data_IF_712755819421
#
_entry.id   IF_712755819421
#
_cell.length_a   1.000
_cell.length_b   1.000
_cell.length_c   1.000
_cell.angle_alpha   90.00
_cell.angle_beta   90.00
_cell.angle_gamma   90.00
#
_symmetry.space_group_name_H-M   'P 1'
#
loop_
_entity.id
_entity.type
_entity.pdbx_description
1 polymer ?
#
# COMPACT_ATOMS: atom_id res chain seq x y z
N UNK A 1 -5.66 -7.85 32.49
CA UNK A 1 -5.64 -7.14 30.67
C UNK A 1 -5.01 -6.09 30.78
N UNK A 2 -4.25 -6.33 30.14
CA UNK A 2 -2.77 -5.37 30.22
C UNK A 2 -3.30 -4.43 28.87
N UNK A 3 -3.68 -3.43 28.89
CA UNK A 3 -4.09 -2.33 28.01
C UNK A 3 -2.73 -1.59 27.71
N UNK A 4 -2.22 -1.60 26.40
CA UNK A 4 -0.81 -1.38 26.00
C UNK A 4 -1.96 0.09 25.10
N UNK A 5 -1.11 1.50 26.36
CA UNK A 5 -1.76 2.27 25.46
C UNK A 5 -1.02 3.31 25.06
N UNK A 6 -0.78 3.10 23.17
CA UNK A 6 0.49 4.21 22.82
C UNK A 6 0.99 3.40 21.69
N UNK A 7 0.26 2.49 21.00
CA UNK A 7 0.65 2.19 19.30
C UNK A 7 0.38 3.40 18.23
N UNK A 8 0.42 4.53 18.71
CA UNK A 8 0.19 5.42 17.70
C UNK A 8 0.79 5.12 16.53
N UNK A 9 0.63 3.87 15.89
CA UNK A 9 0.96 3.78 14.49
C UNK A 9 0.56 4.44 13.59
N UNK A 10 1.52 5.28 12.57
CA UNK A 10 0.70 6.03 11.96
C UNK A 10 0.05 5.15 10.96
N UNK A 11 -1.79 5.21 10.70
CA UNK A 11 -2.30 4.51 10.38
C UNK A 11 -2.25 4.49 8.69
N UNK A 12 -1.11 3.21 8.70
CA UNK A 12 -0.63 2.81 7.32
C UNK A 12 -1.55 2.15 6.36
N UNK A 13 -1.55 2.59 5.19
CA UNK A 13 -2.33 1.76 4.36
C UNK A 13 -2.11 0.44 3.65
N UNK A 14 -2.54 -0.67 3.97
CA UNK A 14 -2.22 -2.13 3.81
C UNK A 14 -2.46 -2.45 2.62
N UNK A 15 -1.71 -2.51 1.64
CA UNK A 15 -1.04 -2.52 -0.08
C UNK A 15 -2.47 -3.70 -0.04
N UNK A 16 -2.44 -4.81 0.48
CA UNK A 16 -3.30 -6.05 -0.10
C UNK A 16 -4.61 -5.60 0.38
N UNK A 17 -5.16 -5.07 1.22
CA UNK A 17 -6.71 -4.74 2.03
C UNK A 17 -7.14 -3.19 1.64
N UNK A 18 -6.17 -2.34 1.35
CA UNK A 18 -6.99 -1.47 1.06
C UNK A 18 -7.54 -1.01 -0.30
N UNK A 19 -8.19 -0.03 -0.03
CA UNK A 19 -9.46 -0.03 -0.99
C UNK A 19 -9.04 1.27 -2.17
N UNK A 20 -9.93 1.47 -3.14
CA UNK A 20 -9.56 2.43 -4.31
C UNK A 20 -9.55 3.80 -4.05
N UNK A 21 -10.13 4.08 -3.50
CA UNK A 21 -10.09 5.62 -2.50
C UNK A 21 -8.84 5.79 -1.62
N UNK A 22 -8.72 5.06 -0.51
CA UNK A 22 -7.15 4.47 0.34
C UNK A 22 -5.77 4.58 -0.42
N UNK A 23 -5.76 4.13 -1.75
CA UNK A 23 -4.79 3.94 -2.63
C UNK A 23 -4.38 5.40 -2.98
N UNK A 24 -6.13 5.74 -3.21
CA UNK A 24 -5.79 7.42 -4.12
C UNK A 24 -5.56 8.55 -3.05
N UNK A 25 -5.68 8.17 -1.49
CA UNK A 25 -4.94 9.39 -0.41
C UNK A 25 -3.99 9.12 -0.79
N UNK A 26 -3.03 8.20 -0.96
CA UNK A 26 -1.41 8.48 -0.95
C UNK A 26 -1.09 9.11 -2.03
N UNK A 27 0.22 10.00 -1.03
CA UNK A 27 0.71 11.38 -2.73
C UNK A 27 1.66 10.29 -3.70
N UNK A 28 1.02 10.74 -4.70
CA UNK A 28 1.39 10.69 -6.36
C UNK A 28 1.14 9.48 -6.83
N UNK A 29 -0.18 8.92 -6.33
CA UNK A 29 -1.30 7.66 -6.52
C UNK A 29 -2.33 8.22 -6.84
N UNK A 30 -2.84 8.42 -8.38
CA UNK A 30 -4.28 8.53 -8.65
C UNK A 30 -5.03 7.33 -8.86
N UNK A 31 -6.10 7.38 -9.56
CA UNK A 31 -7.20 6.96 -9.87
C UNK A 31 -6.83 5.87 -10.97
N UNK A 32 -5.73 5.99 -11.54
CA UNK A 32 -5.42 5.19 -12.79
C UNK A 32 -4.44 3.92 -11.93
N UNK A 33 -3.32 4.82 -11.12
CA UNK A 33 -2.16 3.80 -10.34
C UNK A 33 -3.19 2.90 -9.19
N UNK A 34 -3.96 3.64 -8.57
CA UNK A 34 -4.43 2.69 -7.65
C UNK A 34 -5.19 1.56 -7.88
N UNK A 35 -6.05 1.81 -9.02
CA UNK A 35 -6.71 0.79 -10.21
C UNK A 35 -5.44 -0.17 -10.23
N UNK A 36 -4.12 -0.10 -11.06
CA UNK A 36 -3.14 -0.76 -11.28
C UNK A 36 -3.28 -1.36 -10.17
N UNK A 37 -2.58 -0.93 -8.64
CA UNK A 37 -2.44 -1.79 -7.75
C UNK A 37 -3.41 -2.68 -7.64
N UNK A 38 -4.44 -2.40 -7.62
CA UNK A 38 -5.65 -3.48 -7.17
C UNK A 38 -5.52 -4.79 -8.16
N UNK A 39 -5.52 -4.02 -9.32
CA UNK A 39 -5.34 -5.34 -10.71
C UNK A 39 -3.81 -6.33 -10.53
N UNK A 40 -2.82 -5.57 -9.97
CA UNK A 40 -1.71 -6.38 -9.72
C UNK A 40 -2.06 -7.33 -8.66
N UNK A 41 -2.25 -6.90 -7.50
CA UNK A 41 -2.51 -7.88 -6.15
C UNK A 41 -3.93 -8.65 -6.50
N UNK A 42 -4.71 -8.68 -7.13
CA UNK A 42 -5.33 -9.96 -7.92
C UNK A 42 -5.22 -10.78 -8.84
N UNK A 43 -4.18 -10.25 -9.48
CA UNK A 43 -3.42 -11.32 -10.65
C UNK A 43 -1.89 -12.27 -9.85
N UNK A 44 -1.45 -11.63 -8.46
CA UNK A 44 -0.43 -11.88 -8.52
C UNK A 44 -0.80 -12.40 -6.50
N UNK A 45 -1.95 -12.51 -6.57
CA UNK A 45 -2.73 -12.74 -5.03
C UNK A 45 -1.96 -11.75 -3.80
N UNK A 46 -1.82 -10.60 -4.10
CA UNK A 46 -0.90 -10.09 -3.16
C UNK A 46 0.15 -9.35 -3.47
N UNK A 47 0.48 -8.06 -2.68
CA UNK A 47 1.93 -7.88 -1.95
C UNK A 47 2.75 -8.53 -1.55
N UNK A 48 3.59 -8.65 -1.39
CA UNK A 48 4.69 -9.62 -0.49
C UNK A 48 5.68 -8.50 0.23
N UNK A 49 6.30 -7.15 -0.66
CA UNK A 49 7.37 -6.89 -0.01
C UNK A 49 6.52 -4.95 -1.49
N UNK A 50 6.52 -3.73 -0.50
CA UNK A 50 6.68 -2.75 -1.14
C UNK A 50 7.21 -2.14 -2.14
N UNK A 51 8.28 -3.16 -2.40
CA UNK A 51 9.31 -2.75 -3.42
C UNK A 51 8.44 -3.57 -4.83
N UNK A 52 7.62 -4.55 -4.65
CA UNK A 52 6.29 -4.52 -5.79
C UNK A 52 5.73 -3.57 -6.30
N UNK A 53 5.30 -2.67 -5.97
CA UNK A 53 4.98 -1.81 -6.48
C UNK A 53 5.54 -1.13 -7.72
N UNK A 54 6.75 -1.65 -7.78
CA UNK A 54 7.71 -1.13 -8.75
C UNK A 54 7.46 -1.57 -10.50
N UNK A 55 6.33 -2.70 -10.48
CA UNK A 55 5.79 -3.44 -11.51
C UNK A 55 4.43 -2.80 -12.02
N UNK A 56 3.98 -2.19 -10.80
CA UNK A 56 2.67 -1.33 -11.08
C UNK A 56 2.94 -0.64 -12.37
N UNK A 57 2.99 -0.26 -13.54
CA UNK A 57 2.91 0.88 -14.65
C UNK A 57 2.39 2.36 -14.12
N UNK A 58 3.45 3.24 -13.69
CA UNK A 58 3.09 4.35 -13.27
C UNK A 58 3.27 4.70 -11.92
N UNK A 59 4.16 3.83 -11.12
CA UNK A 59 4.91 3.82 -9.92
C UNK A 59 6.20 3.53 -10.53
N UNK A 60 7.23 4.67 -10.08
CA UNK A 60 8.67 4.70 -9.75
C UNK A 60 9.44 4.43 -8.77
N UNK A 61 10.37 4.59 -8.38
CA UNK A 61 11.01 4.22 -6.89
C UNK A 61 11.12 5.23 -6.23
N UNK A 62 10.59 6.21 -6.84
CA UNK A 62 10.36 7.80 -5.72
C UNK A 62 9.18 7.86 -5.35
N UNK A 63 8.43 7.06 -5.72
CA UNK A 63 7.26 7.01 -5.01
C UNK A 63 6.82 5.79 -4.50
N UNK A 64 7.87 4.35 -4.98
CA UNK A 64 7.66 4.04 -3.88
C UNK A 64 8.13 4.11 -2.09
N UNK A 65 9.40 4.62 -2.49
CA UNK A 65 10.18 5.55 -1.31
C UNK A 65 9.13 6.43 -0.04
N UNK A 66 8.15 7.19 -1.12
CA UNK A 66 7.10 7.77 -0.05
C UNK A 66 6.39 7.00 0.05
N UNK A 67 5.82 6.00 -0.58
CA UNK A 67 4.92 5.26 -0.38
C UNK A 67 5.47 4.36 1.08
N UNK A 68 6.73 3.74 1.31
CA UNK A 68 7.02 2.94 1.98
C UNK A 68 6.83 3.57 3.45
N UNK A 69 6.44 4.67 3.61
CA UNK A 69 5.93 5.82 5.02
C UNK A 69 4.67 5.71 5.05
N UNK A 70 3.83 5.85 4.40
CA UNK A 70 2.85 5.61 4.39
C UNK A 70 1.64 4.13 3.94
N UNK A 71 2.27 3.24 3.41
CA UNK A 71 1.98 1.67 3.30
C UNK A 71 2.60 0.81 4.04
N UNK A 72 1.63 -0.10 4.35
CA UNK A 72 2.53 -1.20 5.40
C UNK A 72 1.72 -2.42 4.40
N UNK A 73 2.42 -3.71 4.72
CA UNK A 73 1.90 -5.15 4.60
C UNK A 73 1.80 -5.88 5.86
N UNK A 74 0.26 -5.53 6.42
CA UNK A 74 0.52 -6.34 7.67
C UNK A 74 -0.57 -7.21 7.46
N UNK A 75 -1.20 -7.54 6.63
CA UNK A 75 -2.03 -8.66 5.89
C UNK A 75 -1.80 -9.46 4.80
N UNK A 76 -0.19 -10.47 5.11
CA UNK A 76 0.11 -11.31 4.45
C UNK A 76 -0.67 -12.66 4.53
N UNK A 77 -1.42 -13.28 3.44
CA UNK A 77 -1.80 -14.77 3.60
C UNK A 77 -0.92 -15.76 4.05
#
# INVERSE_FOLDING_TARGET
QSINPGETRPVKIDLNSATLDELMALPKIGQVTAQRIIDYRVKHGGFKTVDELINVKGIGEKTIERLKNEVSIEHGN
#
